data_IF_231075355569
#
_entry.id   IF_231075355569
#
_cell.length_a   1.000
_cell.length_b   1.000
_cell.length_c   1.000
_cell.angle_alpha   90.00
_cell.angle_beta   90.00
_cell.angle_gamma   90.00
#
_symmetry.space_group_name_H-M   'P 1'
#
loop_
_entity.id
_entity.type
_entity.pdbx_description
1 polymer ?
#
# COMPACT_ATOMS: atom_id res chain seq x y z
N UNK A 1 -1.51 6.29 -27.46
CA UNK A 1 -0.48 7.45 -27.07
C UNK A 1 1.14 6.38 -26.68
N UNK A 2 0.47 5.86 -24.88
CA UNK A 2 1.17 5.10 -24.41
C UNK A 2 1.24 3.64 -24.47
N UNK A 3 0.23 2.82 -25.11
CA UNK A 3 0.87 1.48 -25.46
C UNK A 3 1.84 1.28 -26.71
N UNK A 4 1.44 2.65 -27.78
CA UNK A 4 2.10 2.38 -29.27
C UNK A 4 3.66 3.09 -29.06
N UNK A 5 4.07 3.51 -27.23
CA UNK A 5 5.28 4.23 -27.34
C UNK A 5 6.03 3.69 -26.07
N UNK A 6 5.76 2.69 -25.01
CA UNK A 6 6.16 1.90 -24.27
C UNK A 6 5.71 0.40 -24.43
N UNK A 7 4.97 -0.39 -25.46
CA UNK A 7 4.69 -1.42 -25.36
C UNK A 7 5.74 -2.05 -26.29
N UNK A 8 6.85 -1.65 -26.84
CA UNK A 8 8.30 -2.82 -27.43
C UNK A 8 9.12 -3.62 -26.14
N UNK A 9 9.92 -4.37 -26.93
CA UNK A 9 10.80 -4.95 -26.65
C UNK A 9 12.00 -3.95 -25.99
N UNK A 10 12.16 -2.48 -26.50
CA UNK A 10 13.03 -1.69 -26.07
C UNK A 10 12.45 -1.15 -24.51
N UNK A 11 11.61 -1.38 -23.82
CA UNK A 11 10.68 -1.17 -22.83
C UNK A 11 10.16 -2.86 -22.44
N UNK A 12 10.87 -3.85 -22.52
CA UNK A 12 10.48 -5.36 -21.80
C UNK A 12 10.10 -5.18 -19.92
N UNK A 13 10.61 -4.17 -19.35
CA UNK A 13 10.51 -4.39 -18.05
C UNK A 13 9.73 -3.32 -17.94
N UNK A 14 8.68 -2.87 -18.49
CA UNK A 14 7.43 -2.21 -18.13
C UNK A 14 6.39 -3.57 -17.54
N UNK A 15 5.86 -3.94 -16.76
CA UNK A 15 4.87 -4.90 -16.25
C UNK A 15 3.45 -4.86 -16.71
N UNK A 16 3.36 -3.06 -16.56
CA UNK A 16 1.90 -2.52 -16.89
C UNK A 16 1.89 -1.61 -16.74
N UNK A 17 0.55 -0.80 -15.90
CA UNK A 17 -0.37 0.59 -15.79
C UNK A 17 -0.58 0.52 -14.50
N UNK A 18 -0.33 0.97 -13.05
CA UNK A 18 -1.41 1.49 -12.32
C UNK A 18 -2.42 2.41 -12.83
N UNK A 19 -3.29 2.04 -13.18
CA UNK A 19 -4.69 2.86 -13.73
C UNK A 19 -4.95 4.35 -13.27
N UNK A 20 -4.80 4.24 -11.48
CA UNK A 20 -5.30 5.57 -11.03
C UNK A 20 -4.46 5.75 -9.72
N UNK A 21 -3.80 6.47 -9.79
CA UNK A 21 -2.82 6.80 -8.20
C UNK A 21 -4.47 7.23 -7.00
N UNK A 22 -4.73 6.67 -6.00
CA UNK A 22 -5.72 7.10 -4.96
C UNK A 22 -6.94 7.33 -5.30
N UNK A 23 -7.79 6.69 -5.94
CA UNK A 23 -9.19 6.92 -6.20
C UNK A 23 -9.93 7.48 -4.92
N UNK A 24 -9.17 8.13 -4.33
CA UNK A 24 -9.79 8.71 -2.96
C UNK A 24 -11.77 9.50 -3.10
N UNK A 25 -12.33 10.16 -3.95
CA UNK A 25 -13.09 10.34 -4.62
C UNK A 25 -14.04 9.60 -5.18
N UNK A 26 -13.81 8.52 -5.82
CA UNK A 26 -14.49 7.86 -5.70
C UNK A 26 -15.61 6.48 -5.27
N UNK A 27 -16.43 5.73 -6.20
CA UNK A 27 -17.11 4.65 -5.67
C UNK A 27 -16.85 3.48 -6.10
N UNK A 28 -17.29 2.36 -5.58
CA UNK A 28 -17.09 0.86 -5.79
C UNK A 28 -18.19 0.10 -6.17
N UNK A 29 -18.79 -0.38 -7.08
CA UNK A 29 -19.46 -0.82 -7.66
C UNK A 29 -20.93 -0.58 -7.61
N UNK A 30 -21.42 0.97 -8.09
CA UNK A 30 -22.39 1.59 -8.22
C UNK A 30 -23.59 1.97 -9.05
N UNK A 31 -22.59 1.68 -10.39
CA UNK A 31 -22.59 1.62 -11.55
C UNK A 31 -22.89 3.55 -11.92
N UNK A 32 -22.87 4.03 -11.08
CA UNK A 32 -22.67 5.16 -11.44
C UNK A 32 -21.09 6.48 -12.14
N UNK A 33 -21.12 7.29 -12.27
CA UNK A 33 -20.24 7.86 -12.84
C UNK A 33 -18.93 8.74 -11.78
N UNK A 34 -19.06 8.29 -11.12
CA UNK A 34 -17.97 8.00 -9.64
C UNK A 34 -17.49 6.31 -9.45
N UNK A 35 -17.94 5.44 -10.40
CA UNK A 35 -17.68 4.04 -10.18
C UNK A 35 -16.25 3.58 -10.83
N UNK A 36 -15.31 3.72 -9.24
CA UNK A 36 -14.02 3.48 -9.94
C UNK A 36 -13.74 1.87 -10.70
N UNK A 37 -14.37 1.04 -10.20
CA UNK A 37 -14.29 -0.41 -10.44
C UNK A 37 -14.36 -0.55 -12.20
N UNK A 38 -15.85 0.59 -12.39
CA UNK A 38 -16.36 0.69 -14.35
C UNK A 38 -14.94 1.32 -14.73
N UNK A 39 -14.27 2.34 -14.10
CA UNK A 39 -13.24 2.93 -14.99
C UNK A 39 -12.23 2.12 -15.08
N UNK A 40 -11.78 1.23 -13.87
CA UNK A 40 -10.41 0.49 -14.01
C UNK A 40 -11.00 -0.58 -14.95
N UNK A 41 -12.37 -1.33 -15.03
CA UNK A 41 -12.68 -2.29 -16.27
C UNK A 41 -12.18 -1.59 -17.97
N UNK A 42 -12.45 -0.62 -18.10
CA UNK A 42 -12.80 0.53 -19.18
C UNK A 42 -10.90 0.94 -19.62
N UNK A 43 -10.19 1.67 -18.68
CA UNK A 43 -8.74 1.95 -18.81
C UNK A 43 -8.39 0.30 -19.44
N UNK A 44 -8.17 -0.46 -18.36
CA UNK A 44 -7.56 -1.56 -18.62
C UNK A 44 -8.16 -2.48 -19.69
N UNK A 45 -9.38 -2.41 -19.60
CA UNK A 45 -9.91 -2.91 -21.50
C UNK A 45 -8.41 -1.96 -22.62
N UNK A 46 -8.65 -1.18 -22.64
CA UNK A 46 -7.98 -0.40 -23.67
C UNK A 46 -6.72 -0.17 -23.32
N UNK A 47 -5.86 -0.40 -22.37
CA UNK A 47 -4.68 -0.52 -22.53
C UNK A 47 -4.32 -1.96 -22.73
N UNK A 48 -5.52 -2.93 -22.80
CA UNK A 48 -4.93 -4.28 -23.19
C UNK A 48 -5.19 -4.80 -24.58
N UNK A 49 -5.84 -3.88 -25.20
CA UNK A 49 -5.65 -3.81 -26.58
C UNK A 49 -4.85 -3.41 -27.10
N UNK A 50 -4.07 -2.10 -26.31
CA UNK A 50 -3.35 -1.70 -27.07
C UNK A 50 -1.41 -2.55 -26.73
N UNK A 51 -1.54 -3.13 -25.58
CA UNK A 51 -0.69 -3.93 -24.80
C UNK A 51 -0.90 -5.30 -24.22
N UNK A 52 -1.15 -6.29 -25.24
CA UNK A 52 -1.65 -7.80 -24.59
C UNK A 52 -0.58 -7.82 -23.29
N UNK A 53 0.47 -7.55 -23.33
CA UNK A 53 1.74 -8.20 -22.31
C UNK A 53 1.24 -8.01 -21.05
N UNK A 54 1.34 -6.36 -20.62
CA UNK A 54 1.23 -5.70 -19.83
C UNK A 54 -0.16 -6.36 -18.58
N UNK A 55 -0.04 -6.03 -17.36
CA UNK A 55 -0.80 -5.96 -16.29
C UNK A 55 -1.49 -4.94 -16.03
N UNK A 56 -2.92 -4.99 -15.35
CA UNK A 56 -3.33 -4.02 -15.02
C UNK A 56 -3.56 -3.68 -13.04
N UNK A 57 -2.69 -2.97 -12.91
CA UNK A 57 -2.75 -2.84 -11.06
C UNK A 57 -4.14 -2.38 -10.68
N UNK A 58 -5.05 -1.98 -10.14
CA UNK A 58 -5.53 -1.44 -9.67
C UNK A 58 -5.96 -1.31 -8.07
N UNK A 59 -5.89 -0.41 -7.84
CA UNK A 59 -6.23 0.38 -6.35
C UNK A 59 -7.47 0.09 -5.83
N UNK A 60 -8.05 0.41 -4.44
CA UNK A 60 -9.09 0.42 -3.57
C UNK A 60 -9.26 2.00 -3.91
N UNK A 61 -10.41 2.03 -3.29
CA UNK A 61 -11.52 3.86 -2.97
C UNK A 61 -11.16 4.15 -1.69
N UNK A 62 -11.72 5.23 -1.01
CA UNK A 62 -11.68 5.56 0.10
C UNK A 62 -13.43 5.59 0.81
N UNK A 63 -13.45 4.74 1.96
CA UNK A 63 -14.74 4.36 2.27
C UNK A 63 -14.78 4.28 4.11
N UNK A 64 -15.89 4.99 4.12
CA UNK A 64 -15.92 4.92 5.74
C UNK A 64 -16.67 3.10 6.22
N UNK A 65 -15.74 2.57 6.95
CA UNK A 65 -16.05 1.67 7.65
C UNK A 65 -15.96 1.62 9.17
N UNK A 66 -16.62 0.49 9.90
CA UNK A 66 -16.80 -0.53 11.67
C UNK A 66 -16.20 -1.34 10.96
N UNK A 67 -15.07 -2.17 12.07
CA UNK A 67 -14.75 -2.71 12.50
C UNK A 67 -14.18 -3.53 14.09
N UNK A 68 -14.63 -4.57 14.66
CA UNK A 68 -14.48 -4.96 15.72
C UNK A 68 -13.15 -5.33 15.75
N UNK A 69 -12.03 -4.77 16.31
CA UNK A 69 -11.21 -5.48 17.43
C UNK A 69 -11.34 -5.56 18.75
N UNK A 70 -10.23 -6.48 19.30
CA UNK A 70 -10.69 -6.50 20.69
C UNK A 70 -11.92 -6.73 21.13
N UNK A 71 -13.22 -7.00 20.60
CA UNK A 71 -14.19 -6.95 21.04
C UNK A 71 -15.14 -5.51 20.85
N UNK A 72 -13.98 -4.20 20.73
CA UNK A 72 -14.34 -2.40 20.82
C UNK A 72 -14.58 -2.51 19.06
N UNK A 73 -15.71 -1.45 18.65
CA UNK A 73 -15.75 -0.90 18.03
C UNK A 73 -14.80 0.26 17.39
N UNK A 74 -14.42 0.13 15.93
CA UNK A 74 -13.81 1.24 15.46
C UNK A 74 -14.43 1.54 14.21
N UNK A 75 -14.54 2.61 14.09
CA UNK A 75 -14.85 3.43 12.92
C UNK A 75 -13.48 4.63 12.17
N UNK A 76 -13.31 4.34 11.34
CA UNK A 76 -11.85 4.51 10.34
C UNK A 76 -12.56 4.67 8.61
N UNK A 77 -11.88 5.86 8.05
CA UNK A 77 -11.61 5.48 6.67
C UNK A 77 -10.79 4.74 6.28
N UNK A 78 -10.95 3.72 5.00
CA UNK A 78 -9.87 3.31 4.57
C UNK A 78 -8.33 4.24 3.90
N UNK A 79 -7.69 3.75 3.88
CA UNK A 79 -6.39 4.44 3.46
C UNK A 79 -6.72 5.17 2.07
N UNK A 80 -6.22 5.82 1.21
CA UNK A 80 -6.59 6.21 -0.01
C UNK A 80 -6.19 5.68 -0.84
N UNK A 81 -6.82 4.62 -1.78
CA UNK A 81 -6.41 3.83 -2.54
C UNK A 81 -6.52 2.26 -2.09
N UNK A 82 -6.66 1.78 -0.82
CA UNK A 82 -6.98 0.98 0.04
C UNK A 82 -8.14 0.27 0.24
N UNK A 83 -9.12 0.42 -0.13
CA UNK A 83 -10.48 -0.09 0.52
C UNK A 83 -11.02 -0.72 -1.09
N UNK A 84 -10.89 -2.58 -0.75
CA UNK A 84 -11.10 -3.21 -1.52
C UNK A 84 -12.18 -4.20 -1.34
N UNK A 85 -13.21 -3.91 -0.17
CA UNK A 85 -13.66 -4.84 0.28
C UNK A 85 -14.55 -4.83 -0.36
N UNK A 86 -15.73 -4.09 -1.39
CA UNK A 86 -16.48 -4.28 -2.24
C UNK A 86 -16.31 -5.34 -3.66
N UNK A 87 -14.70 -5.83 -3.58
CA UNK A 87 -14.40 -6.47 -4.74
C UNK A 87 -14.81 -7.74 -4.69
N UNK A 88 -15.05 -8.45 -3.39
CA UNK A 88 -15.83 -9.86 -3.09
C UNK A 88 -17.38 -10.06 -3.85
N UNK A 89 -18.32 -8.81 -4.00
CA UNK A 89 -19.56 -8.51 -4.48
C UNK A 89 -19.43 -7.98 -6.27
N UNK A 90 -18.74 -7.14 -6.34
CA UNK A 90 -18.42 -6.16 -7.64
C UNK A 90 -16.43 -6.70 -8.19
N UNK A 91 -16.41 -7.52 -8.44
CA UNK A 91 -14.62 -7.63 -8.94
C UNK A 91 -14.86 -7.20 -10.60
N UNK A 92 -13.09 -6.00 -10.10
CA UNK A 92 -13.25 -5.96 -11.40
C UNK A 92 -12.67 -7.46 -12.67
N UNK A 93 -13.67 -7.31 -14.05
CA UNK A 93 -13.48 -7.97 -15.05
C UNK A 93 -12.97 -7.91 -15.88
N UNK A 94 -11.67 -8.03 -16.54
CA UNK A 94 -11.01 -7.52 -18.01
C UNK A 94 -11.31 -8.67 -18.62
N UNK A 95 -11.37 -8.45 -19.94
CA UNK A 95 -11.87 -9.85 -21.02
C UNK A 95 -10.46 -10.55 -21.23
N UNK A 96 -9.73 -10.24 -20.43
CA UNK A 96 -8.56 -11.28 -21.23
C UNK A 96 -8.03 -11.87 -19.21
N UNK A 97 -7.59 -12.93 -19.54
CA UNK A 97 -8.02 -13.82 -18.47
C UNK A 97 -6.42 -13.37 -17.69
N UNK A 98 -6.05 -13.34 -16.26
CA UNK A 98 -4.79 -13.40 -15.62
C UNK A 98 -3.92 -11.64 -16.13
N UNK A 99 -4.67 -10.63 -16.37
CA UNK A 99 -4.38 -9.85 -16.58
C UNK A 99 -4.17 -8.38 -14.81
N UNK A 100 -5.40 -8.67 -14.00
CA UNK A 100 -5.77 -8.03 -13.05
C UNK A 100 -4.59 -8.68 -11.86
N UNK A 101 -4.08 -7.20 -11.38
CA UNK A 101 -3.47 -7.39 -9.95
C UNK A 101 -3.91 -6.22 -9.04
N UNK A 102 -4.53 -6.81 -7.77
CA UNK A 102 -4.86 -5.47 -6.77
C UNK A 102 -3.87 -4.96 -6.00
N UNK A 103 -3.87 -3.61 -5.80
CA UNK A 103 -2.66 -2.38 -5.34
C UNK A 103 -2.67 -1.94 -4.33
N UNK A 104 -3.45 -2.51 -3.55
CA UNK A 104 -4.18 -1.21 -2.61
C UNK A 104 -2.82 -0.65 -1.93
N UNK A 105 -3.23 0.54 -1.17
CA UNK A 105 -2.17 1.62 -0.27
C UNK A 105 -2.14 1.20 1.32
N UNK A 106 -1.73 1.11 1.98
CA UNK A 106 -1.68 0.76 3.59
C UNK A 106 -0.59 1.53 4.37
N UNK A 107 -1.09 2.35 4.97
CA UNK A 107 -0.02 3.20 5.77
C UNK A 107 0.21 2.97 7.14
N UNK A 108 0.84 4.14 8.12
CA UNK A 108 1.10 3.81 9.31
C UNK A 108 0.45 5.14 10.53
N UNK A 109 0.76 5.59 11.35
CA UNK A 109 -0.04 6.90 11.90
C UNK A 109 0.98 7.99 11.50
N UNK A 110 1.92 7.81 11.05
CA UNK A 110 2.76 8.83 10.44
C UNK A 110 2.03 10.00 9.36
N UNK A 111 1.42 9.16 8.37
CA UNK A 111 0.40 9.47 6.93
C UNK A 111 -0.83 10.01 8.15
N UNK A 112 -1.45 9.45 8.91
CA UNK A 112 -3.00 9.43 9.33
C UNK A 112 -2.99 8.59 10.78
N UNK A 113 -3.24 9.32 12.31
CA UNK A 113 -3.51 8.79 13.41
C UNK A 113 -4.86 7.92 13.80
N UNK A 114 -4.70 6.85 12.83
CA UNK A 114 -5.83 5.81 12.83
C UNK A 114 -6.54 5.32 14.11
N UNK A 115 -7.16 5.67 15.18
CA UNK A 115 -7.29 5.16 16.01
C UNK A 115 -7.54 3.55 16.53
N UNK A 116 -7.18 2.59 15.42
CA UNK A 116 -7.11 1.28 15.85
C UNK A 116 -5.47 0.91 16.28
N UNK A 117 -4.58 1.85 15.49
CA UNK A 117 -3.15 1.89 16.20
C UNK A 117 -3.29 2.13 17.37
N UNK A 118 -3.72 2.45 18.51
CA UNK A 118 -4.02 2.78 19.91
C UNK A 118 -4.97 2.24 20.64
N UNK A 119 -4.44 1.65 22.07
CA UNK A 119 -4.96 1.34 22.90
C UNK A 119 -5.69 1.71 23.59
N UNK A 120 -6.03 3.62 23.47
CA UNK A 120 -6.80 4.60 24.34
C UNK A 120 -6.22 6.21 23.80
N UNK A 121 -6.99 6.99 24.04
CA UNK A 121 -6.79 8.62 24.03
C UNK A 121 -7.59 9.35 23.63
N UNK A 122 -7.75 10.61 23.60
CA UNK A 122 -8.96 10.95 22.80
C UNK A 122 -8.73 11.79 21.67
N UNK A 123 -9.83 11.90 20.92
CA UNK A 123 -9.54 12.07 19.07
C UNK A 123 -9.70 13.96 19.76
N UNK A 124 -8.74 14.90 18.72
CA UNK A 124 -8.52 16.65 18.98
C UNK A 124 -9.43 16.75 17.95
N UNK A 125 -10.50 18.30 17.52
CA UNK A 125 -10.40 18.32 16.36
C UNK A 125 -9.86 18.56 15.16
N UNK A 126 -8.75 18.54 15.58
CA UNK A 126 -7.52 18.50 14.89
C UNK A 126 -7.04 17.14 13.91
N UNK A 127 -7.42 15.94 14.36
CA UNK A 127 -7.30 14.33 14.29
C UNK A 127 -5.92 14.13 14.75
N UNK A 128 -5.61 14.81 16.39
CA UNK A 128 -4.88 14.47 16.63
C UNK A 128 -4.83 13.54 17.86
N UNK A 129 -4.39 12.69 18.86
CA UNK A 129 -4.59 11.65 19.84
C UNK A 129 -4.15 12.00 20.75
N UNK A 130 -4.64 12.63 21.76
CA UNK A 130 -4.12 13.40 23.29
C UNK A 130 -4.09 12.05 24.07
N UNK A 131 -2.91 12.28 25.17
CA UNK A 131 -3.21 10.58 25.69
C UNK A 131 -2.86 9.35 25.70
N UNK A 132 -2.57 9.49 24.45
CA UNK A 132 -2.62 8.25 23.38
C UNK A 132 -1.71 7.02 23.91
N UNK A 133 -2.32 6.15 24.08
CA UNK A 133 -1.81 4.28 24.39
C UNK A 133 -0.53 3.74 23.43
N UNK A 134 -0.06 3.38 23.08
CA UNK A 134 0.85 2.58 22.47
C UNK A 134 0.60 1.29 23.08
N UNK A 135 0.27 0.77 22.07
CA UNK A 135 -0.07 -1.14 21.92
C UNK A 135 1.16 -1.58 22.04
N UNK A 136 1.01 -2.90 23.21
CA UNK A 136 2.24 -3.97 23.05
C UNK A 136 2.35 -4.68 21.20
N UNK A 137 3.58 -5.63 21.58
CA UNK A 137 3.71 -6.04 19.85
C UNK A 137 2.91 -7.18 19.45
N UNK A 138 2.22 -7.98 20.47
CA UNK A 138 1.36 -8.63 19.76
C UNK A 138 -0.09 -8.10 19.62
N UNK A 139 -0.52 -7.10 20.48
CA UNK A 139 -1.72 -6.49 20.25
C UNK A 139 -1.72 -5.77 18.81
N UNK A 140 -0.40 -4.79 18.55
CA UNK A 140 -0.43 -3.95 17.33
C UNK A 140 -0.33 -4.87 15.86
N UNK A 141 0.45 -5.60 16.17
CA UNK A 141 0.15 -6.89 15.24
C UNK A 141 -0.81 -7.40 14.53
N UNK A 142 -1.58 -7.78 15.35
CA UNK A 142 -2.95 -8.05 15.15
C UNK A 142 -3.67 -7.52 14.71
N UNK A 143 -3.99 -6.34 15.29
CA UNK A 143 -4.52 -4.74 14.71
C UNK A 143 -3.94 -4.42 13.27
N UNK A 144 -2.91 -4.67 12.74
CA UNK A 144 -2.17 -3.95 11.34
C UNK A 144 -2.82 -5.52 10.20
N UNK A 145 -2.88 -6.74 11.05
CA UNK A 145 -3.33 -7.99 10.29
C UNK A 145 -4.74 -8.00 9.87
N UNK A 146 -5.58 -7.94 10.58
CA UNK A 146 -6.96 -7.46 10.72
C UNK A 146 -7.43 -6.66 9.96
N UNK A 147 -6.90 -5.29 9.83
CA UNK A 147 -7.02 -4.05 9.22
C UNK A 147 -6.39 -4.13 7.63
N UNK A 148 -5.54 -4.59 7.26
CA UNK A 148 -4.99 -5.12 5.91
C UNK A 148 -5.57 -6.42 5.71
N UNK A 149 -6.33 -7.54 6.39
CA UNK A 149 -7.26 -8.45 6.36
C UNK A 149 -8.36 -8.04 5.71
N UNK A 150 -9.20 -7.37 6.32
CA UNK A 150 -10.71 -6.55 6.36
C UNK A 150 -10.46 -5.38 4.98
N UNK A 151 -9.63 -4.55 4.93
CA UNK A 151 -9.36 -3.59 3.38
C UNK A 151 -8.96 -4.32 2.01
N UNK A 152 -8.41 -5.60 2.30
CA UNK A 152 -7.93 -6.02 1.31
C UNK A 152 -7.77 -7.58 0.80
N UNK A 153 -6.82 -7.89 2.43
CA UNK A 153 -5.97 -9.44 1.92
C UNK A 153 -7.11 -10.72 2.26
N UNK A 154 -8.07 -10.17 2.26
CA UNK A 154 -8.76 -11.45 1.98
C UNK A 154 -9.14 -11.96 0.40
N UNK A 155 -8.90 -11.15 -0.46
CA UNK A 155 -8.84 -11.71 -1.97
C UNK A 155 -7.99 -12.38 -2.34
N UNK A 156 -6.54 -12.76 -1.02
CA UNK A 156 -5.14 -13.51 -1.37
C UNK A 156 -5.76 -15.26 -1.18
N UNK A 157 -7.12 -15.24 -0.49
CA UNK A 157 -7.64 -16.53 -0.02
C UNK A 157 -8.05 -16.94 -1.01
N UNK A 158 -8.81 -16.92 -1.67
CA UNK A 158 -9.23 -18.05 -3.09
C UNK A 158 -7.80 -17.69 -4.21
N UNK A 159 -6.71 -17.48 -4.12
CA UNK A 159 -5.31 -17.83 -4.79
C UNK A 159 -5.57 -17.22 -5.71
N UNK A 160 -6.16 -15.83 -6.23
CA UNK A 160 -6.24 -15.08 -7.40
C UNK A 160 -7.46 -13.52 -6.96
N UNK A 161 -7.24 -12.85 -7.89
CA UNK A 161 -5.91 -12.17 -8.63
C UNK A 161 -5.00 -12.07 -7.73
N UNK A 162 -3.58 -11.78 -7.95
CA UNK A 162 -2.37 -11.45 -7.20
C UNK A 162 -2.76 -9.69 -6.38
N UNK A 163 -2.59 -9.60 -5.26
CA UNK A 163 -3.03 -8.69 -4.39
C UNK A 163 -0.89 -8.12 -4.11
N UNK A 164 -0.66 -7.12 -4.15
CA UNK A 164 0.51 -6.24 -4.01
C UNK A 164 0.43 -5.02 -3.13
N UNK A 165 1.09 -4.37 -2.54
CA UNK A 165 0.73 -2.89 -1.83
C UNK A 165 1.28 -2.33 -3.10
N UNK A 166 0.57 -1.35 -3.20
CA UNK A 166 0.82 0.01 -4.04
C UNK A 166 1.89 0.90 -3.32
N UNK A 167 1.48 0.99 -2.37
CA UNK A 167 2.30 2.37 -1.46
C UNK A 167 1.96 1.53 0.07
N UNK A 168 3.38 1.61 1.00
CA UNK A 168 3.11 1.40 2.10
C UNK A 168 4.36 2.11 2.79
N UNK A 169 4.77 2.08 4.36
CA UNK A 169 5.76 2.41 5.04
C UNK A 169 5.30 4.17 5.67
N UNK A 170 6.06 4.85 6.37
CA UNK A 170 5.92 6.09 6.96
C UNK A 170 7.04 6.30 7.75
N UNK A 171 7.56 7.02 8.89
CA UNK A 171 8.94 7.97 9.40
C UNK A 171 8.95 6.31 10.10
N UNK A 172 10.31 6.01 10.47
CA UNK A 172 11.06 4.84 10.43
C UNK A 172 11.91 4.80 11.54
N UNK A 173 13.37 5.71 10.86
CA UNK A 173 14.21 6.00 12.07
C UNK A 173 14.26 7.62 12.72
N UNK A 174 13.11 7.89 12.15
CA UNK A 174 12.71 9.50 12.89
C UNK A 174 11.34 8.98 13.68
N UNK A 175 10.67 8.29 13.96
CA UNK A 175 9.70 7.93 14.73
C UNK A 175 9.88 8.13 16.18
N UNK A 176 9.13 9.35 16.82
CA UNK A 176 9.15 10.07 18.11
C UNK A 176 8.10 9.14 19.13
N UNK A 177 7.63 8.09 18.87
CA UNK A 177 6.93 7.55 19.30
C UNK A 177 7.38 6.45 20.60
N UNK A 178 7.15 6.65 22.11
CA UNK A 178 8.46 6.18 22.64
C UNK A 178 8.36 4.42 22.69
N UNK A 179 7.19 4.14 22.28
CA UNK A 179 7.29 2.68 21.83
C UNK A 179 7.58 2.14 20.58
N UNK A 180 7.98 3.42 19.73
CA UNK A 180 8.25 3.31 18.34
C UNK A 180 6.32 2.23 17.01
N UNK A 181 5.79 3.21 17.52
CA UNK A 181 4.56 2.55 17.09
C UNK A 181 4.45 2.62 15.74
N UNK A 182 4.71 3.61 14.89
CA UNK A 182 5.14 4.07 13.71
C UNK A 182 5.97 3.12 12.89
N UNK A 183 7.27 3.07 13.22
CA UNK A 183 7.97 1.72 12.98
C UNK A 183 7.45 0.31 12.88
N UNK A 184 6.99 0.23 14.20
CA UNK A 184 6.56 -0.96 14.15
C UNK A 184 5.29 -1.23 13.34
N UNK A 185 4.48 -0.56 13.26
CA UNK A 185 3.47 -0.42 12.00
C UNK A 185 3.93 -0.89 10.82
N UNK A 186 5.17 -0.06 10.28
CA UNK A 186 5.98 -0.57 8.99
C UNK A 186 6.52 -2.12 9.43
N UNK A 187 6.68 -2.73 9.95
CA UNK A 187 7.54 -3.81 10.36
C UNK A 187 6.11 -4.65 10.51
N UNK A 188 5.22 -4.74 11.25
CA UNK A 188 4.33 -5.15 10.93
C UNK A 188 3.45 -5.45 9.73
N UNK A 189 3.66 -4.84 8.58
CA UNK A 189 2.97 -4.62 7.03
C UNK A 189 3.68 -5.17 6.56
N UNK A 190 5.23 -4.75 6.72
CA UNK A 190 5.85 -6.57 6.01
C UNK A 190 5.96 -7.81 6.29
N UNK A 191 5.95 -7.85 7.92
CA UNK A 191 5.55 -8.77 8.20
C UNK A 191 4.05 -9.98 7.81
N UNK A 192 3.76 -8.92 7.49
CA UNK A 192 2.08 -9.65 7.07
C UNK A 192 2.23 -9.62 5.64
N UNK A 193 3.11 -9.37 4.53
CA UNK A 193 2.77 -8.93 3.54
C UNK A 193 3.82 -10.57 2.74
N UNK A 194 5.15 -11.01 3.88
CA UNK A 194 5.75 -12.01 3.69
C UNK A 194 4.62 -13.04 4.15
N UNK A 195 3.85 -13.16 5.03
CA UNK A 195 3.80 -14.31 5.73
C UNK A 195 2.41 -14.81 5.40
N UNK A 196 1.21 -13.30 4.89
CA UNK A 196 -0.35 -14.10 4.25
C UNK A 196 0.32 -14.04 2.77
N UNK A 197 1.01 -14.48 2.36
CA UNK A 197 0.82 -14.67 0.57
C UNK A 197 0.97 -13.63 -0.35
N UNK A 198 1.11 -12.46 -0.23
CA UNK A 198 1.02 -11.06 -0.89
C UNK A 198 1.94 -11.38 -2.15
N UNK A 199 2.04 -10.66 -3.21
CA UNK A 199 3.01 -10.68 -4.39
C UNK A 199 4.36 -9.87 -4.23
N UNK A 200 4.34 -8.91 -3.27
CA UNK A 200 5.00 -7.95 -2.56
C UNK A 200 4.66 -6.50 -2.40
N UNK A 201 5.57 -5.38 -2.87
CA UNK A 201 4.68 -3.93 -2.33
C UNK A 201 5.76 -3.02 -2.52
N UNK A 202 5.32 -1.79 -3.19
CA UNK A 202 6.29 -0.92 -3.33
C UNK A 202 6.51 0.25 -2.13
N UNK A 203 7.75 0.22 -1.70
CA UNK A 203 7.90 1.13 -0.31
C UNK A 203 7.53 2.68 -1.08
N UNK A 204 6.81 3.17 0.26
CA UNK A 204 7.01 4.99 0.16
C UNK A 204 7.84 5.45 0.70
N UNK A 205 9.19 5.94 0.52
CA UNK A 205 9.44 6.02 -0.79
C UNK A 205 10.74 5.98 -0.50
N UNK A 206 11.38 6.15 -1.99
CA UNK A 206 13.04 6.06 -2.21
C UNK A 206 13.26 7.80 -2.04
N UNK A 207 12.23 8.29 -2.03
CA UNK A 207 12.38 10.18 -1.73
C UNK A 207 12.65 10.32 -0.58
N UNK A 208 14.02 11.22 -0.34
CA UNK A 208 13.89 11.90 1.71
C UNK A 208 13.01 12.58 1.67
N UNK A 209 12.01 14.01 0.67
CA UNK A 209 11.41 14.66 0.86
C UNK A 209 9.80 14.29 1.07
N UNK A 210 9.27 13.04 1.18
CA UNK A 210 8.25 12.21 0.84
C UNK A 210 7.73 12.71 2.52
N UNK A 211 6.37 13.59 2.33
CA UNK A 211 6.11 13.90 3.54
C UNK A 211 5.12 13.38 4.18
N UNK A 212 5.00 13.44 5.84
CA UNK A 212 4.12 12.53 6.58
C UNK A 212 3.46 14.02 7.94
N UNK A 213 2.53 13.54 8.19
CA UNK A 213 1.45 14.52 8.81
C UNK A 213 1.84 14.65 10.41
N UNK A 214 2.29 13.91 11.21
CA UNK A 214 1.85 13.16 12.56
C UNK A 214 3.21 12.48 13.38
N UNK A 215 3.76 12.89 14.32
CA UNK A 215 4.74 12.66 14.64
C UNK A 215 5.19 13.42 16.31
N UNK A 216 4.44 12.23 17.35
CA UNK A 216 3.72 11.17 17.32
C UNK A 216 2.19 11.35 17.12
N UNK A 217 0.92 11.06 17.12
CA UNK A 217 -0.21 11.06 16.85
C UNK A 217 -0.81 12.18 17.45
N UNK A 218 -0.38 12.63 18.91
CA UNK A 218 -0.71 14.07 19.31
C UNK A 218 0.13 15.25 18.97
N UNK A 219 0.86 15.27 17.73
CA UNK A 219 1.69 15.97 17.06
C UNK A 219 1.22 16.46 15.80
N UNK A 220 0.97 17.22 15.09
CA UNK A 220 0.60 16.99 13.83
C UNK A 220 1.58 18.23 13.38
N UNK A 221 2.28 18.01 12.26
CA UNK A 221 3.43 18.30 11.63
C UNK A 221 3.20 18.72 10.06
N UNK A 222 4.79 18.51 9.71
CA UNK A 222 5.23 18.07 8.78
C UNK A 222 6.46 17.72 9.01
N UNK A 223 6.95 16.09 8.82
CA UNK A 223 8.08 15.57 8.59
C UNK A 223 8.04 14.99 7.29
N UNK A 224 9.99 14.73 7.26
CA UNK A 224 9.82 14.14 5.97
C UNK A 224 11.15 12.99 6.10
N UNK A 225 10.59 11.46 5.55
CA UNK A 225 11.76 10.34 5.20
C UNK A 225 11.55 9.58 4.45
N UNK A 226 12.38 9.20 3.56
CA UNK A 226 13.06 8.14 2.57
C UNK A 226 14.27 7.12 2.62
N UNK A 227 13.67 6.39 1.86
CA UNK A 227 15.22 5.41 1.73
C UNK A 227 16.62 5.96 1.45
N UNK A 228 16.40 7.37 1.11
CA UNK A 228 17.84 8.14 0.76
C UNK A 228 17.50 9.20 1.66
N UNK A 229 18.75 9.40 2.32
CA UNK A 229 19.06 10.60 2.72
C UNK A 229 18.38 12.01 2.31
N UNK A 230 18.59 13.27 2.67
CA UNK A 230 18.24 14.61 1.96
C UNK A 230 19.08 15.03 1.18
N UNK A 231 20.60 14.23 1.14
CA UNK A 231 21.31 14.50 -0.35
C UNK A 231 21.26 13.68 -1.06
N UNK A 232 20.43 13.02 -1.60
CA UNK A 232 20.20 12.38 -2.41
C UNK A 232 21.25 10.80 -2.46
N UNK A 233 22.30 10.96 -1.93
CA UNK A 233 23.28 9.85 -2.12
C UNK A 233 23.91 8.94 -1.30
N UNK A 234 23.08 8.94 0.15
CA UNK A 234 23.18 8.08 1.02
C UNK A 234 22.13 7.17 1.26
N UNK A 235 22.40 6.07 1.56
CA UNK A 235 21.17 5.79 1.91
C UNK A 235 20.67 5.67 3.26
N UNK A 236 19.70 5.77 3.90
CA UNK A 236 18.60 5.88 5.21
C UNK A 236 19.16 3.85 5.22
N UNK A 237 20.19 3.79 6.20
CA UNK A 237 20.54 2.84 6.49
C UNK A 237 19.52 2.31 7.22
N UNK A 238 19.70 2.59 8.57
CA UNK A 238 18.29 2.13 9.01
C UNK A 238 16.89 1.89 8.75
N UNK A 239 16.19 2.35 7.45
CA UNK A 239 15.06 2.23 6.93
C UNK A 239 15.54 0.95 5.99
N UNK A 240 16.48 1.45 5.39
CA UNK A 240 16.94 -0.06 4.62
C UNK A 240 17.13 -1.15 5.03
N UNK A 241 17.56 -1.28 6.00
CA UNK A 241 17.61 -1.88 6.63
C UNK A 241 16.41 -3.30 7.36
N UNK A 242 15.38 -2.37 7.28
CA UNK A 242 14.37 -2.99 8.04
C UNK A 242 13.14 -3.44 6.68
N UNK A 243 13.59 -3.09 5.43
CA UNK A 243 13.33 -3.57 4.12
C UNK A 243 13.76 -4.87 3.70
N UNK A 244 14.43 -4.80 4.37
CA UNK A 244 15.47 -6.89 4.18
C UNK A 244 14.89 -7.98 4.55
N UNK A 245 13.62 -7.91 5.09
CA UNK A 245 12.40 -9.18 5.42
C UNK A 245 11.72 -9.50 4.58
N UNK A 246 11.63 -8.65 3.26
CA UNK A 246 10.83 -8.55 2.33
C UNK A 246 11.32 -9.65 1.38
N UNK A 247 13.03 -10.14 1.60
CA UNK A 247 14.17 -11.04 0.89
C UNK A 247 13.59 -12.28 1.14
N UNK A 248 12.34 -12.33 2.28
CA UNK A 248 11.72 -13.50 2.46
C UNK A 248 10.77 -14.16 1.44
N UNK A 249 10.15 -13.04 0.46
CA UNK A 249 9.13 -13.42 -0.23
C UNK A 249 9.65 -14.55 -1.16
N UNK A 250 8.40 -15.47 -1.09
CA UNK A 250 8.14 -16.48 -1.98
C UNK A 250 8.57 -16.50 -3.49
N UNK A 251 9.73 -17.05 -4.42
CA UNK A 251 10.05 -16.95 -5.36
C UNK A 251 10.68 -15.05 -5.77
N UNK A 252 11.53 -14.80 -4.82
CA UNK A 252 11.97 -13.56 -5.15
C UNK A 252 13.26 -13.35 -5.78
N UNK A 253 13.41 -13.30 -6.92
CA UNK A 253 14.72 -13.31 -7.68
C UNK A 253 15.13 -11.80 -8.21
N UNK A 254 16.00 -11.33 -8.24
CA UNK A 254 16.90 -10.05 -8.92
C UNK A 254 16.33 -10.71 -10.25
N UNK A 255 16.05 -8.96 -10.47
CA UNK A 255 15.32 -8.79 -12.37
C UNK A 255 16.64 -9.34 -12.98
N UNK A 256 16.40 -9.84 -13.96
CA UNK A 256 17.94 -10.70 -14.49
C UNK A 256 18.50 -8.96 -14.99
N UNK A 257 19.60 -9.10 -14.79
CA UNK A 257 20.57 -8.44 -15.27
C UNK A 257 21.21 -9.06 -16.76
N UNK A 258 20.74 -8.18 -18.30
CA UNK A 258 21.25 -8.84 -19.08
C UNK A 258 23.10 -8.73 -19.41
N UNK A 259 23.96 -10.05 -19.85
CA UNK A 259 25.04 -9.88 -20.38
C UNK A 259 25.53 -8.69 -20.49
N UNK A 260 25.97 -8.10 -20.12
CA UNK A 260 27.05 -6.73 -21.19
C UNK A 260 27.77 -7.18 -21.74
N UNK A 261 27.40 -6.66 -23.44
CA UNK A 261 27.55 -6.93 -24.60
C UNK A 261 29.19 -6.31 -24.41
N UNK A 262 30.30 -7.51 -24.38
CA UNK A 262 31.23 -6.97 -24.62
C UNK A 262 31.78 -6.79 -25.90
N UNK A 263 31.71 -5.45 -26.27
CA UNK A 263 33.06 -5.08 -27.39
C UNK A 263 33.26 -6.22 -28.12
N UNK A 264 33.14 -7.26 -29.06
CA UNK A 264 33.92 -7.80 -29.49
C UNK A 264 34.34 -7.40 -31.33
#
# INVERSE_FOLDING_TARGET
MLTKNLCSDDYWNVLGIDLKNEPYLATWGTGDATDFKLAAETIGARMLKGCPKWMAFVEGVNAQHTTVIDGEEFNYYDWYGGGLQKVKQFPVKLGSPNKLVYAPHYYTPAVFPEYYFFGGGTITSQNTITDYVELNNSALLSRVEKTMYEMFGYIIDDKGPAVLLGEFAGLYALDQHPKKTTRRCTDYTIQTIVSKGYAGGYMWSLNPESAYGYNPPDTQGYFTEGLVELNWREANSVFLKAMTPLDKLPDLKPMPCFPLETDT
#
